data_IF_746654439091
#
_entry.id   IF_746654439091
#
_cell.length_a   1.000
_cell.length_b   1.000
_cell.length_c   1.000
_cell.angle_alpha   90.00
_cell.angle_beta   90.00
_cell.angle_gamma   90.00
#
_symmetry.space_group_name_H-M   'P 1'
#
loop_
_entity.id
_entity.type
_entity.pdbx_description
1 polymer ?
#
# COMPACT_ATOMS: atom_id res chain seq x y z
N UNK A 1 -7.02 -17.63 0.33
CA UNK A 1 -6.70 -18.53 -0.50
C UNK A 1 -4.84 -18.60 -0.20
N UNK A 2 -4.28 -17.72 -0.76
CA UNK A 2 -3.20 -18.07 -0.66
C UNK A 2 -2.70 -17.20 1.08
N UNK A 3 -3.22 -16.33 1.48
CA UNK A 3 -3.44 -15.92 2.69
C UNK A 3 -3.36 -17.71 4.14
N UNK A 4 -4.54 -17.72 4.14
CA UNK A 4 -4.38 -19.54 4.39
C UNK A 4 -3.66 -20.40 4.61
N UNK A 5 -3.24 -20.63 2.93
CA UNK A 5 -2.52 -21.81 2.64
C UNK A 5 -1.62 -21.43 3.47
N UNK A 6 -0.58 -20.35 3.17
CA UNK A 6 0.33 -19.69 4.16
C UNK A 6 0.32 -19.67 5.74
N UNK A 7 -0.46 -19.26 5.86
CA UNK A 7 -0.71 -19.26 7.62
C UNK A 7 -1.09 -20.60 8.20
N UNK A 8 -1.42 -21.77 7.60
CA UNK A 8 -1.64 -23.14 7.31
C UNK A 8 -0.47 -23.59 7.28
N UNK A 9 0.33 -23.62 6.47
CA UNK A 9 1.60 -24.11 6.04
C UNK A 9 3.04 -23.60 6.28
N UNK A 10 3.59 -23.76 6.90
CA UNK A 10 4.53 -22.38 7.21
C UNK A 10 5.74 -22.76 6.73
N UNK A 11 5.77 -24.24 6.31
CA UNK A 11 7.08 -24.44 5.17
C UNK A 11 7.13 -23.59 3.80
N UNK A 12 5.95 -23.69 3.45
CA UNK A 12 5.50 -22.95 2.02
C UNK A 12 6.17 -21.56 2.85
N UNK A 13 5.39 -21.00 3.69
CA UNK A 13 5.57 -19.56 4.02
C UNK A 13 7.35 -19.09 3.94
N UNK A 14 7.22 -19.93 4.95
CA UNK A 14 9.19 -20.12 4.71
C UNK A 14 10.12 -19.81 3.41
N UNK A 15 9.59 -21.01 2.34
CA UNK A 15 10.36 -20.88 1.48
C UNK A 15 10.58 -19.37 0.50
N UNK A 16 8.75 -18.97 0.72
CA UNK A 16 8.42 -17.79 -0.33
C UNK A 16 9.01 -16.05 0.34
N UNK A 17 9.20 -16.81 1.99
CA UNK A 17 9.77 -15.60 2.60
C UNK A 17 11.65 -15.32 2.46
N UNK A 18 12.29 -16.81 2.24
CA UNK A 18 14.09 -16.68 2.01
C UNK A 18 13.56 -16.16 0.35
N UNK A 19 12.77 -16.62 -0.38
CA UNK A 19 12.57 -15.70 -2.13
C UNK A 19 12.98 -14.19 -2.25
N UNK A 20 11.63 -13.92 -1.25
CA UNK A 20 11.37 -12.67 -1.42
C UNK A 20 11.30 -11.81 -0.56
N UNK A 21 13.14 -11.04 0.24
CA UNK A 21 13.40 -10.64 1.20
C UNK A 21 12.96 -9.14 1.30
N UNK A 22 12.64 -8.52 -0.01
CA UNK A 22 12.19 -6.97 -0.63
C UNK A 22 10.64 -7.21 -1.38
N UNK A 23 10.41 -6.73 -0.58
CA UNK A 23 8.53 -6.41 -1.90
C UNK A 23 7.95 -4.93 -1.78
N UNK A 24 7.85 -5.29 -2.86
CA UNK A 24 7.33 -3.49 -3.19
C UNK A 24 6.01 -3.87 -3.99
N UNK A 25 5.03 -3.08 -3.26
CA UNK A 25 3.59 -3.03 -3.24
C UNK A 25 2.92 -1.71 -4.39
N UNK A 26 2.74 -2.26 -5.40
CA UNK A 26 1.98 -0.38 -6.10
C UNK A 26 0.69 -0.30 -5.60
N UNK A 27 0.13 0.88 -5.80
CA UNK A 27 -0.93 1.13 -5.43
C UNK A 27 -1.81 0.36 -4.03
N UNK A 28 -1.32 0.94 -3.38
CA UNK A 28 -1.52 0.61 -2.12
C UNK A 28 -2.92 0.86 -1.63
N UNK A 29 -2.78 2.19 -1.73
CA UNK A 29 -4.15 2.89 -1.69
C UNK A 29 -5.46 2.02 -1.52
N UNK A 30 -5.25 0.83 -2.50
CA UNK A 30 -6.95 -0.17 -2.82
C UNK A 30 -6.70 -1.30 -2.38
N UNK A 31 -5.51 -1.33 -1.63
CA UNK A 31 -5.44 -2.57 -0.65
C UNK A 31 -6.84 -2.99 0.46
N UNK A 32 -7.46 -4.31 0.56
CA UNK A 32 -8.05 -4.43 1.33
C UNK A 32 -7.46 -4.93 2.83
N UNK A 33 -8.54 -5.10 3.80
CA UNK A 33 -7.63 -6.05 4.73
C UNK A 33 -6.80 -7.35 4.99
N UNK A 34 -7.59 -8.13 3.79
CA UNK A 34 -6.65 -9.77 3.49
C UNK A 34 -5.36 -9.26 3.05
N UNK A 35 -5.59 -8.50 1.81
CA UNK A 35 -4.84 -8.11 0.95
C UNK A 35 -3.19 -7.58 1.79
N UNK A 36 -3.53 -6.92 2.99
CA UNK A 36 -3.07 -6.17 3.89
C UNK A 36 -2.22 -7.23 5.08
N UNK A 37 -2.84 -8.06 5.44
CA UNK A 37 -2.51 -9.32 6.20
C UNK A 37 -1.75 -10.36 5.55
N UNK A 38 -1.96 -10.35 4.04
CA UNK A 38 -1.33 -11.33 3.11
C UNK A 38 0.42 -10.89 3.17
N UNK A 39 0.64 -9.51 2.99
CA UNK A 39 2.00 -8.80 3.03
C UNK A 39 2.30 -8.76 4.20
N UNK A 40 1.88 -8.57 5.37
CA UNK A 40 2.06 -9.00 6.49
C UNK A 40 2.64 -10.14 6.43
N UNK A 41 2.07 -10.69 6.33
CA UNK A 41 2.27 -12.51 6.74
C UNK A 41 3.51 -12.69 6.00
N UNK A 42 3.38 -12.19 4.83
CA UNK A 42 5.03 -12.67 3.75
C UNK A 42 6.16 -11.89 4.48
N UNK A 43 5.99 -10.72 4.75
CA UNK A 43 6.92 -9.84 4.96
C UNK A 43 7.68 -10.31 6.71
N UNK A 44 7.12 -10.52 7.41
CA UNK A 44 7.60 -11.39 8.67
C UNK A 44 8.06 -10.28 9.23
N UNK A 45 9.52 -10.85 9.54
CA UNK A 45 10.41 -9.52 10.38
C UNK A 45 11.25 -9.52 9.93
N UNK A 46 11.96 -9.86 9.08
CA UNK A 46 12.95 -9.69 8.14
C UNK A 46 12.72 -9.63 6.36
N UNK A 47 11.17 -8.94 6.17
CA UNK A 47 11.02 -8.83 5.26
C UNK A 47 11.07 -7.16 4.39
N UNK A 48 11.79 -6.49 3.71
CA UNK A 48 11.83 -5.48 3.68
C UNK A 48 10.73 -4.51 2.48
N UNK A 49 9.89 -4.22 3.39
CA UNK A 49 8.43 -3.62 2.25
C UNK A 49 8.61 -1.89 1.98
N UNK A 50 8.47 -2.28 0.44
CA UNK A 50 8.27 -0.70 -0.03
C UNK A 50 6.48 -0.56 -0.20
N UNK A 51 5.69 0.86 0.15
CA UNK A 51 4.83 0.81 -0.80
C UNK A 51 5.07 2.00 -1.58
N UNK A 52 3.39 1.83 -2.55
CA UNK A 52 3.58 2.87 -3.62
C UNK A 52 2.24 3.12 -3.53
N UNK A 53 1.42 4.54 -3.46
CA UNK A 53 0.32 4.80 -3.36
C UNK A 53 0.16 6.18 -3.16
N UNK A 54 -1.44 6.91 -3.50
CA UNK A 54 -1.58 8.20 -3.14
C UNK A 54 -3.18 7.82 -3.00
N UNK A 55 -3.21 8.30 -1.49
CA UNK A 55 -4.59 8.48 -1.04
C UNK A 55 -6.00 9.26 -2.01
N UNK A 56 -5.82 10.24 -2.46
CA UNK A 56 -6.61 11.03 -3.28
C UNK A 56 -7.13 10.19 -4.65
N UNK A 57 -6.29 9.37 -5.00
CA UNK A 57 -6.28 7.98 -5.89
C UNK A 57 -7.33 6.67 -5.22
N UNK A 58 -7.94 6.47 -4.67
CA UNK A 58 -8.58 5.77 -3.79
C UNK A 58 -9.68 5.76 -4.31
N UNK A 59 -10.24 4.38 -5.51
CA UNK A 59 -11.54 4.75 -5.55
C UNK A 59 -12.04 3.13 -5.76
N UNK A 60 -11.40 2.24 -5.30
CA UNK A 60 -12.09 1.09 -4.83
C UNK A 60 -12.47 0.89 -3.47
N UNK A 61 -12.91 1.89 -2.47
CA UNK A 61 -13.54 1.90 -0.83
C UNK A 61 -14.89 0.50 -1.46
N UNK A 62 -15.51 0.72 -2.58
CA UNK A 62 -16.89 -0.17 -2.48
C UNK A 62 -16.72 -1.83 -2.82
N UNK A 63 -15.02 -1.98 -3.26
CA UNK A 63 -14.61 -3.67 -3.29
C UNK A 63 -14.16 -4.04 -1.66
N UNK A 64 -14.09 -3.00 -0.50
CA UNK A 64 -13.37 -3.06 0.81
C UNK A 64 -12.11 -2.45 0.53
N UNK A 65 -11.73 -1.89 -0.54
CA UNK A 65 -10.23 -0.91 -0.45
C UNK A 65 -10.23 -0.27 1.12
N UNK A 66 -9.30 -0.23 2.11
CA UNK A 66 -8.95 0.66 3.16
C UNK A 66 -8.01 1.67 3.04
N UNK A 67 -7.93 2.91 2.53
CA UNK A 67 -7.04 4.20 2.76
C UNK A 67 -6.12 4.27 4.71
N UNK A 68 -7.03 3.46 5.50
CA UNK A 68 -6.28 3.60 6.27
C UNK A 68 -5.07 2.46 6.38
N UNK A 69 -4.93 1.85 5.47
CA UNK A 69 -4.38 0.44 5.63
C UNK A 69 -2.64 1.33 5.31
N UNK A 70 -2.49 2.53 4.80
CA UNK A 70 -1.44 3.31 4.48
C UNK A 70 -1.21 3.74 5.66
N UNK A 71 -2.06 4.43 6.77
CA UNK A 71 -1.43 4.98 8.29
C UNK A 71 -1.23 3.68 8.81
N UNK A 72 -1.88 2.33 8.95
CA UNK A 72 -0.98 1.32 9.93
C UNK A 72 -0.26 0.80 9.11
N UNK A 73 0.18 0.90 7.88
CA UNK A 73 1.58 0.57 7.78
C UNK A 73 2.62 1.39 8.52
N UNK A 74 2.42 3.08 8.35
CA UNK A 74 3.38 3.06 9.19
C UNK A 74 3.84 2.83 10.58
N UNK A 75 2.20 2.36 11.67
CA UNK A 75 2.07 1.63 13.06
C UNK A 75 2.93 0.75 12.66
N UNK A 76 2.36 -0.52 11.93
CA UNK A 76 3.33 -1.65 11.72
C UNK A 76 4.65 -1.84 11.31
N UNK A 77 5.06 -0.93 10.59
CA UNK A 77 6.34 -0.99 10.51
C UNK A 77 7.18 0.58 10.90
N UNK A 78 7.98 0.54 11.67
CA UNK A 78 7.70 1.86 12.42
C UNK A 78 9.18 2.38 11.85
N UNK A 79 10.15 1.45 11.77
CA UNK A 79 11.26 1.95 10.80
C UNK A 79 11.01 2.34 9.40
N UNK A 80 9.60 2.86 8.80
CA UNK A 80 9.45 2.79 7.64
C UNK A 80 9.79 4.49 7.44
N UNK A 81 10.13 4.73 5.93
CA UNK A 81 11.06 6.00 5.41
C UNK A 81 9.83 6.61 4.73
N UNK A 82 9.38 7.94 4.91
CA UNK A 82 8.01 8.45 4.35
C UNK A 82 9.02 9.33 3.24
N UNK A 83 8.67 8.94 2.11
CA UNK A 83 9.04 9.96 0.73
C UNK A 83 7.87 10.30 0.15
N UNK A 84 7.79 11.78 -0.09
CA UNK A 84 6.52 12.67 -1.37
C UNK A 84 7.51 12.93 -2.26
N UNK A 85 6.28 12.16 -3.57
CA UNK A 85 6.84 12.72 -5.20
C UNK A 85 5.67 13.69 -5.33
N UNK A 86 5.81 14.95 -5.16
CA UNK A 86 4.70 16.25 -5.37
C UNK A 86 5.18 16.84 -7.10
N UNK A 87 6.67 16.47 -7.64
CA UNK A 87 7.03 16.87 -9.00
C UNK A 87 6.05 16.05 -9.99
N UNK A 88 4.70 16.24 -10.46
CA UNK A 88 4.17 15.74 -11.67
C UNK A 88 5.09 16.22 -13.63
N UNK A 89 4.96 14.99 -13.64
CA UNK A 89 6.00 14.55 -15.27
C UNK A 89 5.09 14.45 -16.09
N UNK A 90 4.13 14.05 -16.34
CA UNK A 90 2.36 13.50 -16.94
C UNK A 90 1.89 15.13 -17.66
N UNK A 91 1.67 16.31 -16.71
CA UNK A 91 0.26 17.12 -17.16
C UNK A 91 1.04 18.46 -17.10
N UNK A 92 0.64 18.78 -18.01
CA UNK A 92 0.56 20.68 -18.15
C UNK A 92 0.13 20.98 -16.95
N UNK A 93 1.13 22.23 -16.64
CA UNK A 93 0.67 23.34 -15.25
C UNK A 93 -0.99 23.42 -14.80
N UNK A 94 -1.63 23.39 -16.35
CA UNK A 94 -3.31 24.18 -15.87
C UNK A 94 -4.25 22.85 -15.83
N UNK A 95 -4.00 21.54 -16.29
CA UNK A 95 -4.33 20.51 -15.88
C UNK A 95 -4.32 19.98 -14.25
N UNK A 96 -2.80 20.39 -14.26
CA UNK A 96 -2.59 20.41 -12.37
C UNK A 96 -3.61 21.03 -11.73
N UNK A 97 -3.47 22.44 -12.23
CA UNK A 97 -4.47 23.13 -11.56
C UNK A 97 -5.45 22.98 -11.43
N UNK A 98 -6.48 22.55 -12.34
CA UNK A 98 -7.90 22.16 -12.06
C UNK A 98 -7.69 21.01 -11.66
N UNK A 99 -6.72 20.12 -11.93
CA UNK A 99 -7.14 18.72 -10.39
C UNK A 99 -6.69 18.74 -9.38
N UNK A 100 -6.54 19.84 -8.57
CA UNK A 100 -5.89 20.60 -7.16
C UNK A 100 -7.01 21.13 -6.88
N UNK A 101 -7.47 21.98 -7.82
CA UNK A 101 -9.11 22.87 -6.92
C UNK A 101 -10.04 21.94 -6.95
N UNK A 102 -9.87 20.63 -7.78
CA UNK A 102 -11.11 19.90 -7.51
C UNK A 102 -10.71 19.12 -6.47
N UNK A 103 -9.67 18.21 -6.00
CA UNK A 103 -9.35 17.78 -4.40
C UNK A 103 -9.41 18.14 -3.73
N UNK A 104 -9.52 19.66 -3.37
CA UNK A 104 -9.39 20.31 -2.19
C UNK A 104 -10.70 21.20 -1.72
N UNK A 105 -11.98 20.56 -2.61
CA UNK A 105 -13.39 19.94 -2.15
C UNK A 105 -13.43 18.94 -1.11
N UNK A 106 -12.72 17.66 -1.41
CA UNK A 106 -12.84 16.74 -0.47
C UNK A 106 -12.79 16.89 1.11
N UNK A 107 -13.84 16.98 2.09
CA UNK A 107 -13.39 16.88 3.18
C UNK A 107 -13.38 15.75 4.17
N UNK A 108 -11.99 15.86 5.42
CA UNK A 108 -11.64 14.89 6.12
C UNK A 108 -10.13 14.29 5.61
N UNK A 109 -9.56 14.94 5.36
CA UNK A 109 -7.95 14.70 5.60
C UNK A 109 -7.49 15.02 6.43
#
# INVERSE_FOLDING_TARGET
>A
RAHELWLNKPHILQHYRERFTNILVDEFQDTNNIQYAWIRLLAGDTGKVMIVGDDDQSIYGWRGAQVENIQRFLNDFPGAETIRLEQNYRSTSNILSAANALIENNNGR
#
